data_IF_777975202809
#
_entry.id   IF_777975202809
#
_cell.length_a   1.000
_cell.length_b   1.000
_cell.length_c   1.000
_cell.angle_alpha   90.00
_cell.angle_beta   90.00
_cell.angle_gamma   90.00
#
_symmetry.space_group_name_H-M   'P 1'
#
loop_
_entity.id
_entity.type
_entity.pdbx_description
1 polymer ?
#
# COMPACT_ATOMS: atom_id res chain seq x y z
N UNK A 1 14.09 -19.36 -3.48
CA UNK A 1 13.01 -18.81 -3.55
C UNK A 1 13.13 -18.13 -4.32
N UNK A 2 12.33 -17.24 -5.35
CA UNK A 2 12.42 -16.30 -5.87
C UNK A 2 11.24 -15.05 -5.83
N UNK A 3 11.61 -14.38 -5.95
CA UNK A 3 10.53 -12.84 -5.82
C UNK A 3 10.05 -12.77 -6.93
N UNK A 4 8.64 -12.21 -6.40
CA UNK A 4 8.01 -12.31 -8.07
C UNK A 4 8.28 -11.08 -9.01
N UNK A 5 8.32 -11.58 -10.44
CA UNK A 5 8.98 -10.62 -10.69
C UNK A 5 8.62 -8.87 -10.84
N UNK A 6 7.19 -8.88 -10.56
CA UNK A 6 6.90 -7.25 -10.38
C UNK A 6 7.01 -6.88 -8.65
N UNK A 7 8.39 -7.70 -8.37
CA UNK A 7 9.00 -6.81 -6.83
C UNK A 7 10.21 -6.99 -7.70
N UNK A 8 10.82 -7.55 -8.28
CA UNK A 8 12.32 -7.29 -8.83
C UNK A 8 13.27 -6.18 -8.89
N UNK A 9 13.88 -5.94 -8.46
CA UNK A 9 14.97 -4.81 -8.25
C UNK A 9 13.89 -3.66 -7.84
N UNK A 10 13.15 -3.69 -7.23
CA UNK A 10 12.18 -2.50 -6.54
C UNK A 10 11.99 -2.50 -5.09
N UNK A 11 12.62 -3.78 -4.06
CA UNK A 11 12.67 -3.76 -3.01
C UNK A 11 14.11 -3.87 -2.44
N UNK A 12 14.79 -3.02 -1.63
CA UNK A 12 16.19 -3.38 -0.64
C UNK A 12 16.13 -4.69 -0.26
N UNK A 13 15.01 -5.25 0.81
CA UNK A 13 14.98 -6.34 1.19
C UNK A 13 13.87 -6.53 0.88
N UNK A 14 13.11 -8.00 1.04
CA UNK A 14 11.88 -8.84 0.97
C UNK A 14 11.26 -8.74 2.05
N UNK A 15 10.83 -7.56 2.69
CA UNK A 15 9.76 -7.73 3.79
C UNK A 15 9.08 -6.90 3.14
N UNK A 16 7.59 -6.83 4.18
CA UNK A 16 6.54 -6.28 4.01
C UNK A 16 5.89 -6.00 5.25
N UNK A 17 6.05 -4.17 5.44
CA UNK A 17 5.37 -3.90 6.63
C UNK A 17 3.87 -4.65 6.76
N UNK A 18 3.80 -4.79 8.21
CA UNK A 18 2.47 -5.69 8.67
C UNK A 18 1.62 -4.63 8.64
N UNK A 19 0.64 -4.72 8.22
CA UNK A 19 -0.85 -3.98 8.12
C UNK A 19 -1.54 -3.64 9.52
N UNK A 20 -1.22 -2.76 10.14
CA UNK A 20 -1.81 -2.75 11.43
C UNK A 20 -2.96 -1.92 11.69
N UNK A 21 -4.06 -2.36 12.29
CA UNK A 21 -5.29 -1.65 12.45
C UNK A 21 -4.95 -0.13 13.27
N UNK A 22 -5.32 0.91 12.74
CA UNK A 22 -5.57 2.20 13.19
C UNK A 22 -4.10 2.67 13.26
N UNK A 23 -2.73 1.98 13.62
CA UNK A 23 -1.36 2.37 13.81
C UNK A 23 -0.82 2.31 12.01
N UNK A 24 -1.04 1.54 11.40
CA UNK A 24 -0.62 1.93 9.96
C UNK A 24 -1.25 3.08 9.64
N UNK A 25 -0.51 4.44 9.25
CA UNK A 25 -0.93 5.80 8.71
C UNK A 25 -0.50 5.47 7.33
N UNK A 26 -0.73 6.68 6.47
CA UNK A 26 -0.48 6.75 5.22
C UNK A 26 1.21 7.20 5.14
N UNK A 27 1.65 7.68 5.82
CA UNK A 27 2.80 8.58 6.35
C UNK A 27 3.59 7.27 6.38
N UNK A 28 3.45 6.49 7.28
CA UNK A 28 3.86 4.69 7.81
C UNK A 28 4.20 4.28 6.57
N UNK A 29 3.54 4.45 5.49
CA UNK A 29 3.16 3.28 4.47
C UNK A 29 4.65 4.26 3.51
N UNK A 30 4.38 5.08 3.36
CA UNK A 30 4.80 6.40 2.25
C UNK A 30 6.54 6.18 3.07
N UNK A 31 7.07 5.90 3.81
CA UNK A 31 8.32 6.01 4.51
C UNK A 31 8.73 4.70 4.68
N UNK A 32 7.67 3.28 4.69
CA UNK A 32 8.43 2.21 4.86
C UNK A 32 8.69 2.29 2.71
N UNK A 33 8.06 2.12 1.99
CA UNK A 33 8.30 2.48 0.73
C UNK A 33 9.24 2.73 0.34
N UNK A 34 9.50 3.97 0.73
CA UNK A 34 10.82 5.02 0.90
C UNK A 34 12.45 4.33 0.99
N UNK A 35 11.70 3.31 2.14
CA UNK A 35 12.73 2.62 2.60
C UNK A 35 13.39 1.13 2.03
N UNK A 36 12.78 1.22 1.24
CA UNK A 36 12.83 0.03 0.15
C UNK A 36 12.10 -1.17 0.59
N UNK A 37 11.16 -1.46 1.82
CA UNK A 37 10.27 -2.62 1.90
C UNK A 37 8.78 -2.32 1.55
N UNK A 38 8.33 -3.55 1.59
CA UNK A 38 6.12 -2.78 0.90
C UNK A 38 5.64 -2.59 2.49
N UNK A 39 5.45 -1.33 1.99
CA UNK A 39 4.80 -0.76 3.08
C UNK A 39 3.20 -1.09 2.82
N UNK A 40 2.17 -1.19 3.80
CA UNK A 40 0.96 -1.55 3.85
C UNK A 40 0.10 -1.20 4.70
N UNK A 41 -1.49 -0.86 4.64
CA UNK A 41 -1.91 -0.65 5.97
C UNK A 41 -3.84 -1.25 5.66
N UNK A 42 -4.39 -1.24 6.48
CA UNK A 42 -5.68 -2.31 6.03
C UNK A 42 -6.61 -1.03 5.80
N UNK A 43 -7.21 -1.18 4.66
CA UNK A 43 -8.72 -0.51 3.92
C UNK A 43 -9.41 0.15 5.00
N UNK A 44 -9.62 -0.86 6.06
CA UNK A 44 -10.43 -0.33 7.33
C UNK A 44 -10.07 0.99 8.04
N UNK A 45 -8.95 1.47 7.70
CA UNK A 45 -8.21 2.50 8.64
C UNK A 45 -8.35 4.02 7.65
N UNK A 46 -8.93 3.87 6.70
CA UNK A 46 -9.67 4.99 5.57
C UNK A 46 -11.05 4.62 6.09
N UNK A 47 -11.02 6.06 6.99
CA UNK A 47 -12.56 6.20 7.46
C UNK A 47 -13.16 7.63 7.11
N UNK A 48 -14.39 7.83 6.61
CA UNK A 48 -15.23 6.92 5.75
C UNK A 48 -14.68 6.48 4.64
N UNK A 49 -15.80 5.21 4.43
CA UNK A 49 -14.63 4.66 2.99
C UNK A 49 -14.67 5.35 1.81
N UNK A 50 -15.19 6.28 1.27
CA UNK A 50 -14.97 7.12 0.29
C UNK A 50 -13.79 7.74 0.99
N UNK A 51 -12.81 7.99 1.46
CA UNK A 51 -11.10 8.38 1.81
C UNK A 51 -10.53 7.20 1.21
N UNK A 52 -10.66 5.94 1.27
CA UNK A 52 -9.83 5.38 0.69
C UNK A 52 -8.97 5.42 -0.71
N UNK A 53 -9.87 5.83 -1.55
CA UNK A 53 -9.11 6.53 -2.75
C UNK A 53 -8.37 7.47 -2.64
N UNK A 54 -8.72 8.49 -2.15
CA UNK A 54 -7.86 9.70 -1.55
C UNK A 54 -6.47 9.16 -1.06
N UNK A 55 -6.49 8.04 -0.06
CA UNK A 55 -5.41 7.46 0.67
C UNK A 55 -4.43 6.74 -0.42
N UNK A 56 -4.89 6.37 -0.99
CA UNK A 56 -4.32 5.12 -2.39
C UNK A 56 -3.31 6.16 -3.50
N UNK A 57 -3.98 7.50 -3.80
CA UNK A 57 -4.02 8.49 -4.54
C UNK A 57 -2.93 9.63 -4.16
N UNK A 58 -2.88 9.47 -2.93
CA UNK A 58 -2.03 10.60 -2.01
C UNK A 58 -0.88 9.48 -1.92
N UNK A 59 -0.79 8.27 -1.51
CA UNK A 59 0.59 7.41 -1.21
C UNK A 59 1.09 7.31 -2.74
N UNK A 60 0.39 7.31 -3.97
CA UNK A 60 0.90 6.78 -5.13
C UNK A 60 1.56 8.01 -5.83
N UNK A 61 1.08 9.05 -5.29
CA UNK A 61 1.63 10.87 -5.65
C UNK A 61 2.87 10.80 -4.72
N UNK A 62 2.69 10.59 -3.44
CA UNK A 62 4.37 11.02 -2.71
C UNK A 62 5.38 9.59 -3.38
N UNK A 63 5.36 8.59 -3.83
CA UNK A 63 5.92 7.62 -3.90
C UNK A 63 6.75 8.09 -5.52
N UNK A 64 5.81 8.32 -6.47
CA UNK A 64 6.01 9.09 -7.68
C UNK A 64 6.82 10.73 -7.15
N UNK A 65 6.70 11.04 -6.85
CA UNK A 65 7.56 11.91 -5.88
C UNK A 65 8.96 12.03 -5.44
N UNK A 66 8.93 10.96 -4.36
CA UNK A 66 10.17 10.24 -3.91
C UNK A 66 11.01 9.62 -5.13
N UNK A 67 10.55 8.90 -6.04
CA UNK A 67 11.19 8.81 -7.33
C UNK A 67 11.79 9.49 -8.37
N UNK A 68 11.06 10.47 -8.43
CA UNK A 68 11.52 11.91 -9.40
C UNK A 68 12.96 12.53 -8.51
N UNK A 69 12.45 12.34 -7.40
CA UNK A 69 13.83 13.18 -6.35
C UNK A 69 15.30 12.04 -6.31
N UNK A 70 14.51 11.07 -6.24
CA UNK A 70 15.99 10.48 -6.22
C UNK A 70 15.92 9.03 -6.79
N UNK A 71 16.59 9.41 -8.38
CA UNK A 71 16.15 8.10 -9.46
C UNK A 71 16.73 7.01 -9.04
N UNK A 72 17.80 6.42 -8.34
CA UNK A 72 18.62 5.76 -7.85
C UNK A 72 17.82 4.96 -6.73
N UNK A 73 16.87 5.77 -5.67
CA UNK A 73 16.38 4.79 -4.68
C UNK A 73 15.61 3.81 -5.13
N UNK A 74 15.48 2.50 -4.19
CA UNK A 74 14.79 1.63 -4.84
C UNK A 74 13.27 1.76 -4.04
N UNK A 75 12.29 2.41 -4.23
CA UNK A 75 11.13 2.35 -4.00
C UNK A 75 10.51 1.45 -4.08
N UNK A 76 9.39 0.75 -2.90
CA UNK A 76 8.97 -0.27 -2.96
C UNK A 76 7.68 0.21 -3.72
N UNK A 77 6.65 -1.10 -3.76
CA UNK A 77 5.26 -0.38 -4.15
C UNK A 77 4.99 -0.41 -3.35
N UNK A 78 3.39 0.09 -2.63
CA UNK A 78 2.41 -0.51 -1.27
C UNK A 78 1.61 -1.26 -1.62
N UNK A 79 1.07 -1.83 -0.21
CA UNK A 79 -0.06 -2.84 -0.31
C UNK A 79 -1.03 -2.50 0.44
N UNK A 80 -2.42 -3.25 -0.05
CA UNK A 80 -3.57 -2.41 1.11
C UNK A 80 -3.95 -4.02 1.74
N UNK A 81 -4.23 -4.36 2.56
CA UNK A 81 -4.57 -5.21 3.41
C UNK A 81 -6.39 -5.28 3.39
N UNK A 82 -6.95 -6.19 2.79
CA UNK A 82 -8.28 -5.75 2.66
C UNK A 82 -8.63 -7.46 3.92
N UNK A 83 -9.38 -6.64 4.80
CA UNK A 83 -10.41 -7.54 5.78
C UNK A 83 -11.76 -7.75 5.22
N UNK A 84 -11.46 -9.58 5.49
CA UNK A 84 -12.50 -10.27 4.98
C UNK A 84 -13.11 -10.87 6.37
N UNK A 85 -14.45 -10.94 6.43
CA UNK A 85 -15.35 -11.38 7.16
C UNK A 85 -16.18 -10.96 7.74
N UNK A 86 -17.40 -11.31 8.16
CA UNK A 86 -19.10 -11.03 8.37
C UNK A 86 -19.02 -9.63 9.00
N UNK A 87 -18.24 -9.19 9.76
CA UNK A 87 -18.07 -8.36 10.73
C UNK A 87 -17.69 -6.93 9.89
N UNK A 88 -17.09 -6.72 8.58
CA UNK A 88 -16.73 -6.04 7.66
C UNK A 88 -17.56 -5.81 6.53
N UNK A 89 -18.66 -5.44 6.97
CA UNK A 89 -19.66 -4.55 5.65
C UNK A 89 -19.15 -3.68 4.82
N UNK A 90 -17.99 -3.31 4.75
CA UNK A 90 -17.60 -2.62 3.71
C UNK A 90 -16.87 -3.40 2.58
N UNK A 91 -16.52 -4.51 3.00
CA UNK A 91 -15.61 -4.93 2.28
C UNK A 91 -15.42 -4.89 0.73
N UNK A 92 -16.83 -5.37 0.18
CA UNK A 92 -17.30 -5.15 -1.19
C UNK A 92 -16.71 -4.01 -1.59
N UNK A 93 -17.09 -2.70 -1.42
CA UNK A 93 -16.62 -1.19 -1.61
C UNK A 93 -15.53 -1.10 -1.85
N UNK A 94 -14.28 -1.69 -0.69
CA UNK A 94 -12.83 -1.55 -0.58
C UNK A 94 -12.24 -2.39 -1.79
N UNK A 95 -12.85 -3.48 -1.62
CA UNK A 95 -12.23 -4.08 -2.34
C UNK A 95 -12.24 -3.73 -4.23
N UNK A 96 -13.60 -3.47 -4.85
CA UNK A 96 -13.81 -2.71 -5.87
C UNK A 96 -13.11 -1.56 -5.81
N UNK A 97 -12.57 -0.68 -5.00
CA UNK A 97 -11.93 0.60 -5.02
C UNK A 97 -10.41 0.15 -4.99
N UNK A 98 -9.67 -0.95 -4.41
CA UNK A 98 -8.64 -1.41 -4.67
C UNK A 98 -8.35 -1.72 -5.90
N UNK A 99 -9.38 -2.54 -6.78
CA UNK A 99 -8.90 -3.16 -7.90
C UNK A 99 -8.75 -2.10 -9.40
N UNK A 100 -9.65 -1.02 -8.85
CA UNK A 100 -10.24 -0.28 -9.70
C UNK A 100 -9.25 0.83 -9.62
N UNK A 101 -8.62 1.00 -8.50
CA UNK A 101 -7.08 1.90 -8.56
C UNK A 101 -6.07 1.33 -8.87
N UNK A 102 -5.73 0.02 -9.14
CA UNK A 102 -4.89 -0.64 -9.55
C UNK A 102 -3.84 -1.13 -8.42
N UNK A 103 -4.00 -0.99 -6.84
CA UNK A 103 -2.75 -1.24 -5.87
C UNK A 103 -2.39 -2.51 -6.67
N UNK A 104 -0.64 -2.07 -6.25
CA UNK A 104 0.25 -3.04 -6.49
C UNK A 104 0.04 -4.62 -5.94
N UNK A 105 -0.18 -4.46 -4.83
CA UNK A 105 -0.38 -5.62 -3.62
C UNK A 105 -1.58 -5.60 -3.16
N UNK A 106 -2.27 -6.91 -2.46
CA UNK A 106 -3.60 -6.68 -2.01
C UNK A 106 -3.18 -8.40 -1.08
N UNK A 107 -3.36 -7.93 0.37
CA UNK A 107 -3.09 -8.66 1.44
C UNK A 107 -4.62 -9.26 2.02
#
# INVERSE_FOLDING_TARGET
MTIPASLQGRLRLPIIGSPLFIASTKDMVVEQCRSGIIGTFPALNARPQETLVDWISEIRDRLDTGAAENPEARIAPFGVNQVMGELNTRWQADLTTIVREKVPLII
#
